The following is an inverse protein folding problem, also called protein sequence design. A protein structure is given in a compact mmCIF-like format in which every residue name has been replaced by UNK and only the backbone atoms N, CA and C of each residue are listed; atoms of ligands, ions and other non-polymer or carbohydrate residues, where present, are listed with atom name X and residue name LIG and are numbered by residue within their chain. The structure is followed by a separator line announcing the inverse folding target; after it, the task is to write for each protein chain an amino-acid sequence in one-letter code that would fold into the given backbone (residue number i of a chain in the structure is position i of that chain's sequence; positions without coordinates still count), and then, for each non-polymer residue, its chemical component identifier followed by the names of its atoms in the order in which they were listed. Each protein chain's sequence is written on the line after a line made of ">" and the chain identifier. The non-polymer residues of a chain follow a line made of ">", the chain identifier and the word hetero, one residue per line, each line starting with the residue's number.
data_IF_412757563738
#
_entry.id   IF_412757563738
#
_cell.length_a   1.000
_cell.length_b   1.000
_cell.length_c   1.000
_cell.angle_alpha   90.00
_cell.angle_beta   90.00
_cell.angle_gamma   90.00
#
_symmetry.space_group_name_H-M   'P 1'
#
loop_
_entity.id
_entity.type
_entity.pdbx_description
1 polymer ?
#
# COMPACT_ATOMS: atom_id res chain seq x y z
N UNK A 1 -12.70 5.34 -12.04
CA UNK A 1 -13.71 4.28 -11.59
C UNK A 1 -13.44 3.27 -10.86
N UNK A 2 -13.40 2.19 -11.62
CA UNK A 2 -12.78 1.05 -10.57
C UNK A 2 -12.43 1.37 -9.56
N UNK A 3 -11.43 0.95 -9.71
CA UNK A 3 -9.63 1.04 -8.15
C UNK A 3 -10.78 2.68 -7.38
N UNK A 4 -11.15 2.96 -7.51
CA UNK A 4 -11.56 4.16 -6.95
C UNK A 4 -12.49 3.64 -5.80
N UNK A 5 -13.72 2.95 -6.49
CA UNK A 5 -15.34 2.48 -5.50
C UNK A 5 -14.52 1.34 -4.86
N UNK A 6 -13.83 0.64 -5.02
CA UNK A 6 -12.44 -0.70 -4.46
C UNK A 6 -12.28 0.34 -3.21
N UNK A 7 -11.51 1.33 -3.60
CA UNK A 7 -10.65 2.11 -2.43
C UNK A 7 -11.84 2.51 -1.69
N UNK A 8 -13.13 3.02 -1.81
CA UNK A 8 -13.64 3.62 -1.15
C UNK A 8 -14.79 2.57 -0.08
N UNK A 9 -15.07 1.08 -0.69
CA UNK A 9 -15.56 0.28 0.04
C UNK A 9 -14.37 -0.31 1.27
N UNK A 10 -13.27 0.18 0.71
CA UNK A 10 -12.28 -0.33 1.81
C UNK A 10 -11.97 0.83 3.06
N UNK A 11 -12.21 1.78 2.64
CA UNK A 11 -12.11 3.01 3.86
C UNK A 11 -13.04 3.45 4.61
N UNK A 12 -14.23 4.05 3.41
CA UNK A 12 -14.96 4.49 4.08
C UNK A 12 -16.53 3.34 4.27
N UNK A 13 -16.51 2.29 4.10
CA UNK A 13 -17.55 1.21 4.23
C UNK A 13 -18.94 1.73 3.93
N UNK A 14 -19.93 2.19 4.21
CA UNK A 14 -21.26 2.38 3.30
C UNK A 14 -21.02 3.95 2.43
N UNK A 15 -21.24 3.58 1.58
CA UNK A 15 -20.37 4.57 0.19
C UNK A 15 -22.03 4.79 -0.62
N UNK A 16 -22.26 5.69 -0.83
CA UNK A 16 -23.47 5.73 -2.29
C UNK A 16 -23.06 5.24 -3.25
N UNK A 17 -23.56 4.28 -3.73
CA UNK A 17 -23.53 3.23 -5.11
C UNK A 17 -24.73 4.41 -6.62
N UNK A 18 -23.71 5.03 -6.93
CA UNK A 18 -24.78 6.09 -8.10
C UNK A 18 -24.37 5.47 -9.35
N UNK A 19 -25.33 4.77 -9.94
CA UNK A 19 -25.02 4.57 -11.58
C UNK A 19 -25.30 5.03 -12.44
N UNK A 20 -25.77 6.34 -11.81
CA UNK A 20 -26.55 7.33 -13.40
C UNK A 20 -25.82 8.77 -13.06
N UNK A 21 -25.83 9.08 -13.77
CA UNK A 21 -25.06 10.78 -13.68
C UNK A 21 -26.28 11.50 -13.51
N UNK A 22 -27.63 11.46 -13.90
CA UNK A 22 -29.27 12.10 -13.29
C UNK A 22 -29.75 11.71 -12.13
N UNK A 23 -28.67 11.11 -11.46
CA UNK A 23 -29.76 10.71 -9.74
C UNK A 23 -29.82 12.04 -9.20
N UNK A 24 -30.55 12.71 -8.77
CA UNK A 24 -30.79 13.98 -7.97
C UNK A 24 -30.12 13.61 -6.52
N UNK A 25 -29.43 14.38 -5.94
CA UNK A 25 -28.78 14.25 -4.69
C UNK A 25 -29.63 14.07 -3.40
N UNK A 26 -31.05 14.53 -3.61
CA UNK A 26 -31.77 13.74 -2.49
C UNK A 26 -32.57 12.85 -2.55
N UNK A 27 -31.79 12.26 -3.80
CA UNK A 27 -32.26 10.87 -3.84
C UNK A 27 -31.21 9.48 -3.66
N UNK A 28 -29.43 10.13 -3.30
CA UNK A 28 -28.47 9.79 -3.26
C UNK A 28 -28.45 8.85 -1.33
N UNK A 29 -28.41 7.59 -1.14
CA UNK A 29 -28.23 7.02 -0.30
C UNK A 29 -27.06 5.96 -0.33
N UNK A 30 -26.56 5.60 1.05
CA UNK A 30 -25.80 4.88 1.73
C UNK A 30 -25.99 3.11 0.65
N UNK A 31 -25.03 2.73 0.58
CA UNK A 31 -25.44 1.37 -0.16
C UNK A 31 -24.74 0.58 1.43
N UNK A 32 -24.84 -0.52 1.73
CA UNK A 32 -24.46 -1.77 2.67
C UNK A 32 -22.60 -2.18 1.68
N UNK A 33 -21.98 -2.36 2.13
CA UNK A 33 -20.37 -2.39 1.97
C UNK A 33 -20.34 -3.75 1.11
N UNK A 34 -21.31 -4.88 1.96
CA UNK A 34 -21.55 -5.93 0.59
C UNK A 34 -22.20 -5.69 -1.12
N UNK A 35 -22.93 -4.46 -1.00
CA UNK A 35 -23.42 -4.29 -1.66
C UNK A 35 -22.68 -3.79 -2.99
N UNK A 36 -21.65 -3.01 -2.57
CA UNK A 36 -20.82 -2.26 -3.08
C UNK A 36 -19.53 -3.02 -3.53
N UNK A 37 -19.42 -4.24 -2.54
CA UNK A 37 -18.53 -5.22 -3.36
C UNK A 37 -18.60 -6.27 -4.04
N UNK A 38 -19.66 -6.71 -4.20
CA UNK A 38 -20.19 -7.17 -5.11
C UNK A 38 -21.18 -6.89 -6.71
N UNK A 39 -21.23 -5.49 -6.67
CA UNK A 39 -21.46 -4.79 -7.49
C UNK A 39 -19.33 -4.24 -8.12
N UNK A 40 -19.24 -3.96 -7.68
CA UNK A 40 -17.46 -4.11 -8.58
C UNK A 40 -17.08 -5.25 -8.88
N UNK A 41 -17.63 -6.17 -8.25
CA UNK A 41 -17.17 -7.70 -8.80
C UNK A 41 -17.56 -8.01 -9.81
N UNK A 42 -19.09 -7.76 -10.12
CA UNK A 42 -19.70 -8.30 -11.33
C UNK A 42 -19.36 -7.25 -12.31
N UNK A 43 -19.06 -5.67 -12.11
CA UNK A 43 -18.69 -5.16 -13.12
C UNK A 43 -17.10 -5.87 -13.91
N UNK A 44 -16.92 -5.84 -12.71
CA UNK A 44 -15.13 -6.42 -13.65
C UNK A 44 -14.90 -7.48 -14.19
N UNK A 45 -15.88 -8.64 -13.92
CA UNK A 45 -15.91 -10.18 -14.85
C UNK A 45 -16.82 -9.75 -15.92
N UNK A 46 -17.89 -8.43 -15.76
CA UNK A 46 -18.50 -9.15 -16.87
C UNK A 46 -17.57 -8.06 -18.14
N UNK A 47 -16.63 -7.21 -17.36
CA UNK A 47 -15.44 -6.49 -18.25
C UNK A 47 -14.52 -7.17 -18.90
N UNK A 48 -13.70 -8.29 -18.32
CA UNK A 48 -13.27 -8.81 -18.67
C UNK A 48 -12.80 -9.86 -20.24
N UNK A 49 -13.97 -10.02 -21.23
CA UNK A 49 -14.15 -10.47 -22.14
C UNK A 49 -13.75 -9.48 -23.29
N UNK A 50 -13.56 -8.13 -22.93
CA UNK A 50 -13.45 -7.24 -23.49
C UNK A 50 -12.37 -6.42 -23.46
N UNK A 51 -11.26 -7.05 -22.35
CA UNK A 51 -10.31 -6.37 -21.82
C UNK A 51 -9.17 -6.69 -23.01
N UNK A 52 -8.64 -6.30 -23.12
CA UNK A 52 -6.68 -6.49 -24.38
C UNK A 52 -5.79 -7.63 -22.89
N UNK A 53 -5.23 -8.75 -23.07
CA UNK A 53 -4.50 -9.50 -22.95
C UNK A 53 -2.88 -8.92 -22.23
N UNK A 54 -2.51 -7.39 -23.06
CA UNK A 54 -1.58 -6.47 -23.36
C UNK A 54 -0.87 -6.19 -21.89
N UNK A 55 0.10 -5.81 -21.47
CA UNK A 55 0.83 -4.90 -20.51
C UNK A 55 0.36 -3.92 -20.12
N UNK A 56 -0.17 -3.40 -18.99
CA UNK A 56 -0.15 -1.67 -18.86
C UNK A 56 0.91 -0.84 -18.63
N UNK A 57 1.66 -1.54 -18.11
CA UNK A 57 3.06 -0.62 -17.45
C UNK A 57 3.81 -0.67 -18.59
N UNK A 58 3.69 -1.09 -19.75
CA UNK A 58 4.53 -0.90 -20.82
C UNK A 58 4.11 -0.09 -21.53
N UNK A 59 5.37 0.95 -22.31
CA UNK A 59 4.89 1.60 -23.42
C UNK A 59 4.13 1.78 -24.42
N UNK A 60 2.82 2.12 -25.04
CA UNK A 60 2.26 1.42 -26.24
C UNK A 60 0.43 2.10 -26.10
N UNK A 61 -0.20 1.49 -26.74
CA UNK A 61 -1.40 1.34 -26.66
C UNK A 61 -2.13 1.43 -25.68
N UNK A 62 -1.57 0.66 -24.21
CA UNK A 62 -2.05 0.20 -23.65
C UNK A 62 -1.53 0.55 -21.96
N UNK A 63 -0.91 1.45 -22.20
CA UNK A 63 0.15 2.07 -21.06
C UNK A 63 -0.71 3.18 -20.00
N UNK A 64 -1.05 2.69 -18.99
CA UNK A 64 -1.65 3.22 -17.80
C UNK A 64 -2.95 2.96 -18.21
N UNK A 65 -3.61 1.81 -18.60
CA UNK A 65 -4.66 1.57 -19.31
C UNK A 65 -5.40 0.51 -18.27
N UNK A 66 -6.51 0.22 -18.00
CA UNK A 66 -7.13 -0.87 -17.45
C UNK A 66 -6.97 -2.09 -18.70
N UNK A 67 -6.52 -3.02 -17.96
CA UNK A 67 -6.27 -4.02 -19.23
C UNK A 67 -6.47 -5.42 -18.06
N UNK A 68 -6.66 -6.53 -19.15
CA UNK A 68 -7.12 -7.40 -18.13
C UNK A 68 -6.42 -8.60 -17.31
N UNK A 69 -4.87 -8.35 -17.10
CA UNK A 69 -4.00 -8.42 -16.38
C UNK A 69 -4.25 -7.82 -14.94
N UNK A 70 -4.76 -6.35 -15.19
CA UNK A 70 -4.91 -5.46 -14.10
C UNK A 70 -6.52 -5.54 -13.51
N UNK A 71 -7.23 -6.09 -14.19
CA UNK A 71 -8.73 -6.57 -13.34
C UNK A 71 -8.29 -8.03 -12.99
N UNK A 72 -7.85 -9.16 -13.20
CA UNK A 72 -7.38 -10.13 -13.22
C UNK A 72 -6.57 -9.95 -11.29
N UNK A 73 -5.50 -8.71 -11.19
CA UNK A 73 -5.28 -7.99 -9.92
C UNK A 73 -6.06 -7.23 -9.32
N UNK A 74 -7.38 -6.79 -9.23
CA UNK A 74 -8.14 -6.57 -8.85
C UNK A 74 -8.73 -7.89 -8.45
N UNK A 75 -9.31 -8.40 -8.91
CA UNK A 75 -10.24 -9.53 -8.62
C UNK A 75 -9.68 -10.09 -7.66
N UNK A 76 -8.16 -10.54 -7.72
CA UNK A 76 -7.64 -11.22 -6.81
C UNK A 76 -7.65 -10.34 -5.23
N UNK A 77 -7.29 -9.00 -5.40
CA UNK A 77 -7.38 -8.65 -4.19
C UNK A 77 -8.80 -8.50 -3.81
N UNK A 78 -9.64 -8.74 -4.26
CA UNK A 78 -11.52 -8.19 -3.80
C UNK A 78 -11.47 -9.66 -3.10
N UNK A 79 -11.30 -11.18 -4.09
CA UNK A 79 -11.30 -12.41 -3.50
C UNK A 79 -10.65 -12.55 -1.86
N UNK A 80 -9.27 -12.14 -2.17
CA UNK A 80 -8.78 -12.45 -0.67
C UNK A 80 -9.12 -11.35 0.40
N UNK A 81 -9.59 -10.55 0.29
CA UNK A 81 -10.31 -9.41 1.17
C UNK A 81 -11.97 -9.38 1.35
N UNK A 82 -12.75 -10.80 0.52
CA UNK A 82 -14.15 -10.77 0.58
C UNK A 82 -14.75 -11.01 1.80
N UNK A 83 -13.90 -11.25 3.38
CA UNK A 83 -14.10 -11.40 4.13
C UNK A 83 -14.65 -10.15 4.90
N UNK A 84 -13.70 -9.07 4.71
CA UNK A 84 -13.68 -7.96 5.26
C UNK A 84 -14.93 -7.20 4.38
N UNK A 85 -15.29 -7.07 3.16
CA UNK A 85 -16.03 -6.64 1.98
C UNK A 85 -17.50 -7.29 1.93
N UNK A 86 -17.47 -8.24 2.45
CA UNK A 86 -18.79 -8.69 2.58
C UNK A 86 -19.56 -8.61 4.29
N UNK A 87 -18.69 -7.94 4.83
CA UNK A 87 -18.86 -7.56 6.38
C UNK A 87 -19.92 -6.49 5.84
N UNK A 88 -20.97 -6.28 6.86
CA UNK A 88 -21.83 -5.03 6.67
C UNK A 88 -22.11 -4.59 8.10
N UNK A 89 -21.31 -5.15 9.27
CA UNK A 89 -21.45 -4.79 10.71
C UNK A 89 -19.45 -5.25 11.41
N UNK A 90 -19.02 -4.55 10.85
CA UNK A 90 -17.56 -4.42 11.53
C UNK A 90 -17.35 -4.17 12.53
N UNK A 91 -17.95 -3.80 13.61
CA UNK A 91 -18.10 -3.40 14.98
C UNK A 91 -18.42 -4.53 16.27
N UNK A 92 -18.85 -5.91 15.37
CA UNK A 92 -19.96 -6.90 16.08
C UNK A 92 -18.66 -8.16 16.55
N UNK A 93 -18.09 -8.00 15.84
CA UNK A 93 -16.58 -8.73 15.48
C UNK A 93 -17.08 -10.62 15.01
N UNK A 94 -18.26 -10.29 13.98
CA UNK A 94 -18.64 -11.75 13.41
C UNK A 94 -18.33 -11.47 11.71
N UNK A 95 -16.63 -11.33 11.42
CA UNK A 95 -16.66 -11.33 10.12
C UNK A 95 -17.46 -12.75 9.23
N UNK A 96 -17.85 -12.34 7.56
CA UNK A 96 -18.23 -14.13 7.15
C UNK A 96 -17.04 -14.41 6.95
N UNK A 97 -16.96 -15.80 7.19
CA UNK A 97 -16.28 -16.48 6.61
C UNK A 97 -15.95 -16.99 4.87
N UNK A 98 -14.54 -15.77 4.59
CA UNK A 98 -14.16 -16.35 2.83
C UNK A 98 -14.44 -17.72 2.32
N UNK A 99 -14.32 -19.17 3.21
CA UNK A 99 -14.75 -20.37 2.53
C UNK A 99 -16.15 -20.51 2.24
N UNK A 100 -17.01 -19.36 2.72
CA UNK A 100 -18.49 -19.80 2.29
C UNK A 100 -18.87 -18.54 1.23
N UNK A 101 -17.87 -17.90 1.17
CA UNK A 101 -18.16 -16.57 -0.01
C UNK A 101 -17.69 -17.25 -1.31
N UNK A 102 -18.53 -17.33 -2.34
CA UNK A 102 -18.45 -17.80 -3.54
C UNK A 102 -17.88 -16.92 -4.97
N UNK A 103 -17.07 -17.51 -5.64
CA UNK A 103 -16.92 -16.47 -6.48
C UNK A 103 -17.35 -17.17 -8.17
N UNK A 104 -17.23 -17.00 -9.53
CA UNK A 104 -17.34 -17.89 -10.29
C UNK A 104 -16.21 -17.62 -11.32
N UNK A 105 -15.32 -18.16 -11.12
CA UNK A 105 -14.16 -18.31 -12.39
C UNK A 105 -13.74 -19.82 -13.41
N UNK A 106 -13.78 -18.87 -14.64
CA UNK A 106 -14.44 -19.41 -15.57
C UNK A 106 -15.21 -20.69 -16.19
N UNK A 107 -16.41 -20.68 -15.26
CA UNK A 107 -17.51 -20.99 -15.22
C UNK A 107 -17.43 -21.97 -13.96
N UNK A 108 -16.59 -22.41 -12.84
CA UNK A 108 -16.28 -23.00 -11.89
C UNK A 108 -16.63 -22.39 -10.50
N UNK A 109 -17.61 -22.77 -9.72
CA UNK A 109 -17.71 -22.23 -8.29
C UNK A 109 -16.58 -22.45 -7.46
N UNK A 110 -15.90 -21.37 -6.70
CA UNK A 110 -14.91 -21.81 -5.88
C UNK A 110 -15.54 -20.56 -4.97
N UNK A 111 -14.56 -21.03 -3.54
CA UNK A 111 -14.36 -19.86 -2.26
C UNK A 111 -14.33 -18.77 -2.89
N UNK A 112 -13.47 -17.85 -2.12
CA UNK A 112 -12.65 -16.70 -2.18
C UNK A 112 -11.36 -16.82 -2.32
N UNK A 113 -10.68 -17.86 -1.61
CA UNK A 113 -9.54 -18.04 -1.23
C UNK A 113 -8.96 -18.86 -2.80
N UNK A 114 -9.45 -19.61 -3.33
CA UNK A 114 -9.64 -20.65 -4.48
C UNK A 114 -9.31 -19.90 -5.79
N UNK A 115 -10.59 -18.75 -5.33
CA UNK A 115 -10.33 -17.70 -6.44
C UNK A 115 -9.45 -16.64 -5.89
N UNK A 116 -8.73 -16.20 -5.49
CA UNK A 116 -7.88 -15.84 -5.43
C UNK A 116 -6.00 -16.14 -5.89
N UNK A 117 -6.13 -17.71 -5.45
CA UNK A 117 -4.81 -18.12 -6.56
C UNK A 117 -5.32 -18.18 -8.31
N UNK A 118 -6.63 -18.99 -7.96
CA UNK A 118 -7.05 -18.48 -9.62
C UNK A 118 -7.09 -17.18 -10.49
N UNK A 119 -6.93 -16.88 -10.05
CA UNK A 119 -6.68 -14.91 -10.62
C UNK A 119 -5.27 -14.88 -10.53
N UNK A 120 -4.27 -15.30 -9.44
CA UNK A 120 -3.04 -15.13 -9.58
C UNK A 120 -2.60 -15.99 -10.89
N UNK A 121 -2.95 -17.52 -10.87
CA UNK A 121 -2.54 -18.31 -12.04
C UNK A 121 -2.52 -17.46 -12.92
N UNK A 122 -3.66 -16.83 -13.42
CA UNK A 122 -4.15 -16.44 -15.04
C UNK A 122 -3.02 -15.27 -15.02
N UNK A 123 -2.43 -14.77 -13.83
CA UNK A 123 -1.02 -13.34 -14.09
C UNK A 123 0.07 -14.17 -14.38
N UNK A 124 0.60 -15.20 -13.61
CA UNK A 124 1.69 -16.36 -14.23
C UNK A 124 1.54 -16.88 -15.60
N UNK A 125 0.49 -17.16 -15.83
CA UNK A 125 0.07 -17.42 -17.38
C UNK A 125 0.34 -17.04 -18.27
N UNK A 126 -0.24 -15.01 -17.94
CA UNK A 126 -0.08 -14.11 -18.45
C UNK A 126 1.46 -13.57 -18.79
N UNK A 127 2.47 -14.16 -18.17
CA UNK A 127 3.98 -14.31 -17.98
C UNK A 127 4.07 -13.13 -17.20
N UNK A 128 3.46 -12.80 -16.04
CA UNK A 128 3.95 -11.71 -15.14
C UNK A 128 5.23 -12.71 -14.29
N UNK A 129 6.08 -12.13 -13.64
CA UNK A 129 6.66 -12.88 -12.72
C UNK A 129 7.81 -11.50 -12.06
N UNK A 130 8.40 -12.09 -11.25
CA UNK A 130 9.44 -11.37 -10.43
C UNK A 130 10.47 -10.83 -11.15
N UNK A 131 10.88 -9.35 -11.01
CA UNK A 131 11.71 -8.53 -11.96
C UNK A 131 13.20 -8.76 -11.12
N UNK A 132 14.52 -9.32 -11.66
CA UNK A 132 15.64 -10.27 -11.25
C UNK A 132 16.14 -9.45 -10.37
N UNK A 133 15.97 -7.84 -10.14
CA UNK A 133 16.84 -7.23 -9.82
C UNK A 133 15.35 -5.90 -8.93
N UNK A 134 15.31 -6.26 -7.50
CA UNK A 134 14.02 -5.58 -6.83
C UNK A 134 13.72 -4.51 -7.06
N UNK A 135 14.97 -3.48 -7.10
CA UNK A 135 14.82 -2.05 -7.77
C UNK A 135 14.93 -1.49 -9.12
N UNK A 136 15.21 -2.68 -9.92
CA UNK A 136 14.55 -2.04 -10.95
C UNK A 136 12.85 -1.83 -11.21
N UNK A 137 11.90 -2.50 -10.72
CA UNK A 137 10.53 -2.43 -10.25
C UNK A 137 10.42 -0.46 -10.31
N UNK A 138 10.95 0.06 -9.33
CA UNK A 138 10.86 1.82 -8.92
C UNK A 138 12.07 2.65 -9.70
N UNK A 139 12.65 1.80 -10.77
CA UNK A 139 13.82 2.65 -11.38
C UNK A 139 13.21 3.34 -12.47
N UNK A 140 13.80 4.88 -12.59
CA UNK A 140 13.38 6.08 -13.33
C UNK A 140 12.85 5.45 -14.62
N UNK A 141 13.15 4.02 -15.38
CA UNK A 141 12.68 3.38 -16.79
C UNK A 141 11.98 2.42 -16.20
N UNK A 142 11.30 2.56 -15.03
CA UNK A 142 10.53 1.07 -14.64
C UNK A 142 9.28 0.42 -15.61
N UNK A 143 8.98 1.38 -16.99
CA UNK A 143 7.85 0.89 -17.55
C UNK A 143 8.36 -0.26 -18.54
N UNK A 144 9.39 -1.16 -17.84
CA UNK A 144 10.32 -2.05 -18.80
C UNK A 144 9.97 -3.33 -17.88
N UNK A 145 9.47 -3.28 -16.44
CA UNK A 145 9.59 -4.02 -15.49
C UNK A 145 8.65 -5.22 -16.20
N UNK A 146 9.31 -6.64 -16.16
CA UNK A 146 8.46 -7.65 -15.90
C UNK A 146 7.39 -7.82 -15.22
N UNK A 147 7.68 -7.55 -13.92
CA UNK A 147 6.88 -7.46 -12.55
C UNK A 147 5.84 -6.60 -12.41
N UNK A 148 5.99 -5.28 -12.68
CA UNK A 148 4.55 -4.34 -12.41
C UNK A 148 3.50 -4.91 -13.41
N UNK A 149 2.28 -4.27 -12.59
CA UNK A 149 1.37 -4.98 -13.40
C UNK A 149 0.50 -3.65 -13.77
N UNK A 150 0.45 -2.66 -12.92
CA UNK A 150 -0.21 -1.62 -13.36
C UNK A 150 0.07 -0.39 -12.26
N UNK A 151 0.85 0.56 -12.80
CA UNK A 151 1.37 1.81 -13.02
C UNK A 151 0.31 2.95 -13.34
N UNK A 152 0.66 4.26 -12.76
CA UNK A 152 0.68 5.19 -12.79
C UNK A 152 1.61 5.62 -14.23
N UNK A 153 1.41 6.37 -15.00
CA UNK A 153 2.76 6.42 -15.97
C UNK A 153 3.58 8.16 -15.47
N UNK A 154 4.57 8.15 -15.42
CA UNK A 154 4.86 9.40 -14.79
C UNK A 154 5.78 10.03 -16.32
N UNK A 155 5.77 10.95 -16.98
CA UNK A 155 6.56 11.79 -18.03
C UNK A 155 6.47 13.41 -17.85
N UNK A 156 7.18 13.86 -17.14
CA UNK A 156 7.48 15.27 -17.13
C UNK A 156 7.50 16.06 -18.22
N UNK A 157 7.60 15.16 -19.25
CA UNK A 157 6.75 16.06 -21.09
C UNK A 157 5.52 15.89 -20.86
N UNK A 158 5.05 14.46 -21.06
CA UNK A 158 3.66 13.93 -21.89
C UNK A 158 3.24 14.48 -20.72
N UNK A 159 2.66 14.34 -19.85
CA UNK A 159 1.94 14.30 -18.74
C UNK A 159 2.47 15.59 -17.42
N UNK A 160 2.80 16.57 -17.92
CA UNK A 160 3.02 18.16 -16.79
C UNK A 160 2.45 17.91 -15.60
N UNK A 161 1.15 17.81 -15.12
CA UNK A 161 -0.04 18.00 -14.77
C UNK A 161 -0.08 16.13 -13.46
N UNK A 162 0.76 15.36 -13.81
CA UNK A 162 0.85 14.35 -13.14
C UNK A 162 2.01 13.98 -12.30
N UNK A 163 1.67 14.76 -10.86
CA UNK A 163 2.48 15.46 -9.76
C UNK A 163 2.48 13.78 -8.73
N UNK A 164 3.46 13.06 -8.34
CA UNK A 164 3.89 12.57 -7.29
C UNK A 164 4.35 13.07 -6.30
N UNK A 165 4.01 13.38 -5.40
CA UNK A 165 4.15 14.03 -3.83
C UNK A 165 4.50 12.96 -2.82
N UNK A 166 4.66 11.59 -2.73
CA UNK A 166 5.12 10.05 -2.29
C UNK A 166 6.52 10.42 -1.89
N UNK A 167 7.34 10.99 -2.79
CA UNK A 167 8.94 10.82 -2.95
C UNK A 167 9.67 12.29 -2.17
N UNK A 168 9.14 13.35 -2.77
CA UNK A 168 9.48 14.55 -2.05
C UNK A 168 8.64 14.57 -0.03
N UNK A 169 7.51 14.00 0.19
CA UNK A 169 6.93 14.01 1.26
C UNK A 169 8.33 13.28 2.74
N UNK A 170 8.66 12.40 1.96
CA UNK A 170 9.78 11.16 2.64
C UNK A 170 10.93 11.92 2.77
N UNK A 171 11.56 12.63 1.65
CA UNK A 171 12.97 13.04 2.02
C UNK A 171 13.34 14.19 2.84
N UNK A 172 14.15 14.37 3.73
CA UNK A 172 14.36 15.62 4.65
C UNK A 172 15.13 16.55 3.31
N UNK A 173 14.75 17.93 3.97
CA UNK A 173 15.08 19.17 2.42
C UNK A 173 16.36 18.71 2.38
N UNK A 174 17.24 18.91 3.30
CA UNK A 174 18.81 19.02 2.48
C UNK A 174 19.10 17.89 2.00
N UNK A 175 18.49 16.62 1.64
CA UNK A 175 18.81 15.36 1.32
C UNK A 175 18.13 15.67 -0.34
N UNK A 176 17.13 16.13 -0.29
CA UNK A 176 16.64 16.27 -1.58
C UNK A 176 17.67 17.66 -2.37
N UNK A 177 17.61 18.35 -1.31
CA UNK A 177 18.53 19.37 -2.45
C UNK A 177 19.90 19.43 -2.99
N UNK A 178 20.25 18.21 -2.44
CA UNK A 178 21.66 17.52 -2.83
C UNK A 178 21.44 16.90 -3.85
N UNK A 179 20.37 16.35 -4.20
CA UNK A 179 19.90 16.03 -5.74
C UNK A 179 19.62 17.31 -6.36
N UNK A 180 19.03 18.17 -5.82
CA UNK A 180 18.95 19.48 -7.33
C UNK A 180 17.19 19.39 -6.47
N UNK A 181 16.32 18.39 -6.17
CA UNK A 181 14.81 18.84 -5.46
C UNK A 181 14.61 19.07 -4.25
N UNK A 182 13.29 18.99 -3.82
CA UNK A 182 12.77 19.16 -2.48
C UNK A 182 12.30 18.25 -1.92
N UNK A 183 12.50 18.66 -0.80
CA UNK A 183 11.91 17.45 0.26
C UNK A 183 10.89 18.05 1.41
N UNK A 184 10.26 17.46 1.63
CA UNK A 184 9.18 18.07 3.10
C UNK A 184 9.23 17.38 4.44
N UNK A 185 10.10 16.31 4.65
CA UNK A 185 10.63 15.53 5.90
C UNK A 185 9.43 14.93 6.51
N UNK A 186 8.43 14.69 5.51
CA UNK A 186 6.78 14.62 6.44
C UNK A 186 6.46 13.45 6.78
N UNK A 187 7.33 12.04 6.12
CA UNK A 187 7.04 10.89 6.69
C UNK A 187 8.38 10.35 6.81
N UNK A 188 8.14 8.81 7.69
CA UNK A 188 9.43 7.98 7.82
C UNK A 188 8.79 6.67 8.55
N UNK A 189 9.66 6.16 8.15
CA UNK A 189 9.16 4.36 9.22
C UNK A 189 9.10 4.68 10.46
N UNK A 190 8.52 3.78 10.64
CA UNK A 190 7.96 3.31 12.27
C UNK A 190 9.24 2.27 12.79
N UNK A 191 9.50 2.50 14.24
CA UNK A 191 10.56 1.65 14.70
C UNK A 191 9.85 0.34 14.64
N UNK A 192 8.60 -0.23 14.46
CA UNK A 192 7.75 -1.33 14.18
C UNK A 192 8.58 -1.61 12.90
N UNK A 193 8.33 -1.19 11.93
CA UNK A 193 9.15 -1.27 10.35
C UNK A 193 10.43 -1.74 10.89
N UNK A 194 11.25 -0.88 11.48
CA UNK A 194 12.64 -1.23 11.57
C UNK A 194 12.62 -2.87 12.47
N UNK A 195 11.96 -3.26 13.22
CA UNK A 195 12.21 -4.08 14.07
C UNK A 195 11.82 -5.71 13.24
N UNK A 196 11.09 -5.00 12.09
CA UNK A 196 10.43 -6.56 11.35
C UNK A 196 11.40 -6.59 10.58
N UNK A 197 12.37 -5.40 9.90
CA UNK A 197 13.77 -5.66 9.11
C UNK A 197 14.47 -6.25 9.76
N UNK A 198 14.34 -6.27 11.07
CA UNK A 198 15.81 -6.74 11.66
C UNK A 198 16.97 -5.50 11.95
N UNK A 199 16.63 -4.36 11.77
CA UNK A 199 17.42 -3.47 11.67
C UNK A 199 18.71 -3.20 12.47
N UNK A 200 20.09 -3.58 12.04
CA UNK A 200 21.24 -3.09 12.80
C UNK A 200 21.28 -4.30 13.10
N UNK A 201 21.08 -5.38 12.94
CA UNK A 201 21.26 -7.16 13.23
C UNK A 201 22.20 -7.70 12.67
N UNK A 202 22.36 -8.98 12.87
CA UNK A 202 23.29 -10.15 12.35
C UNK A 202 22.08 -10.41 11.18
N UNK A 203 20.96 -10.78 11.45
CA UNK A 203 19.52 -10.93 10.54
C UNK A 203 18.86 -10.26 10.02
N UNK A 204 19.79 -9.19 9.97
CA UNK A 204 18.87 -8.01 8.95
C UNK A 204 18.69 -8.15 7.47
N UNK A 205 17.42 -7.50 7.36
CA UNK A 205 16.78 -8.41 5.82
C UNK A 205 17.36 -7.37 4.73
N UNK A 206 18.04 -8.19 3.62
CA UNK A 206 18.95 -7.82 2.46
C UNK A 206 17.98 -6.29 1.64
N UNK A 207 16.23 -6.39 1.75
CA UNK A 207 15.63 -5.20 1.65
C UNK A 207 15.39 -3.90 2.50
N UNK A 208 16.03 -3.98 3.48
CA UNK A 208 16.23 -2.78 4.40
C UNK A 208 16.57 -1.80 3.68
N UNK A 209 17.92 -1.97 2.60
CA UNK A 209 18.71 -0.94 2.33
C UNK A 209 18.30 -0.71 0.80
N UNK A 210 17.33 -1.48 0.55
CA UNK A 210 16.86 -1.47 -1.09
C UNK A 210 15.38 0.01 -0.88
N UNK A 211 15.02 -0.14 1.18
CA UNK A 211 13.95 0.17 1.02
C UNK A 211 13.73 1.61 1.72
N UNK A 212 14.72 1.60 2.35
CA UNK A 212 14.81 2.69 3.35
C UNK A 212 16.52 3.55 3.25
N UNK A 213 16.97 4.72 3.32
CA UNK A 213 17.74 5.54 3.74
C UNK A 213 17.92 5.45 5.07
N UNK A 214 18.91 5.35 5.81
CA UNK A 214 19.55 5.23 7.26
C UNK A 214 20.53 5.34 7.59
N UNK A 215 20.78 6.10 8.66
CA UNK A 215 22.49 6.58 9.19
C UNK A 215 22.59 7.94 8.35
N UNK A 216 24.14 8.18 8.02
CA UNK A 216 24.10 9.31 7.13
C UNK A 216 24.15 8.89 5.86
N UNK A 217 23.87 10.19 5.58
CA UNK A 217 23.51 10.31 3.89
C UNK A 217 24.46 10.57 2.77
N UNK A 218 24.77 10.35 1.57
CA UNK A 218 25.70 11.10 0.93
C UNK A 218 24.76 11.59 -0.74
N UNK A 219 25.04 12.68 -1.11
CA UNK A 219 24.80 13.69 -2.14
C UNK A 219 25.51 12.35 -3.24
N UNK A 220 24.90 13.01 -4.85
CA UNK A 220 25.32 12.11 -5.97
C UNK A 220 26.76 11.98 -6.23
N UNK A 221 27.34 13.15 -5.74
CA UNK A 221 29.10 12.93 -5.58
C UNK A 221 29.39 12.16 -4.53
N UNK A 222 28.90 11.47 -3.98
CA UNK A 222 29.55 10.55 -2.74
C UNK A 222 29.92 11.24 -1.47
N UNK A 223 29.74 12.88 -1.20
CA UNK A 223 30.40 13.50 -0.46
C UNK A 223 28.72 13.24 0.33
N UNK A 224 29.20 13.42 2.07
CA UNK A 224 28.48 13.41 3.34
C UNK A 224 27.16 15.09 3.00
N UNK A 225 26.02 14.48 3.23
CA UNK A 225 25.60 15.37 3.42
C UNK A 225 24.99 16.68 4.31
N UNK A 226 25.07 17.75 4.53
CA UNK A 226 25.07 18.33 6.09
C UNK A 226 23.36 19.12 6.02
N UNK A 227 22.96 19.62 7.55
CA UNK A 227 22.16 20.09 7.95
C UNK A 227 22.13 20.87 8.73
N UNK A 228 21.45 22.16 9.10
CA UNK A 228 21.70 23.04 9.96
C UNK A 228 20.81 22.61 11.71
N UNK A 229 21.83 22.63 12.54
CA UNK A 229 21.37 22.78 13.93
C UNK A 229 21.97 23.31 15.13
N UNK A 230 21.53 23.93 15.58
CA UNK A 230 21.85 25.11 16.78
C UNK A 230 22.80 25.93 16.03
N UNK A 231 22.96 26.83 15.22
CA UNK A 231 23.49 27.19 14.44
C UNK A 231 24.84 26.67 13.80
N UNK A 232 24.92 25.49 13.80
CA UNK A 232 26.07 24.50 13.24
C UNK A 232 25.64 23.52 12.54
N UNK A 233 26.96 23.32 11.65
CA UNK A 233 26.54 22.33 10.35
C UNK A 233 26.84 21.03 10.63
N UNK A 234 25.83 19.88 10.91
CA UNK A 234 26.17 18.91 11.38
C UNK A 234 25.86 17.72 10.12
N UNK A 235 26.55 16.74 10.06
CA UNK A 235 26.37 15.72 9.21
C UNK A 235 24.55 14.71 9.41
N UNK A 236 24.29 15.02 8.33
CA UNK A 236 22.74 14.71 8.17
C UNK A 236 22.73 12.94 8.42
N UNK A 237 21.58 12.71 9.16
CA UNK A 237 21.89 11.27 9.84
C UNK A 237 20.83 10.92 10.88
N UNK A 238 20.04 10.02 9.26
CA UNK A 238 18.80 9.32 9.86
C UNK A 238 18.41 8.23 10.86
N UNK A 239 17.72 8.45 11.99
CA UNK A 239 17.88 7.90 13.12
C UNK A 239 16.35 6.59 13.04
N UNK A 240 16.74 5.41 12.80
CA UNK A 240 15.74 4.83 12.49
C UNK A 240 14.96 4.32 14.14
N UNK A 241 15.78 4.37 15.09
CA UNK A 241 15.11 3.48 16.29
C UNK A 241 14.97 4.65 17.26
N UNK A 242 14.45 5.96 16.38
CA UNK A 242 14.04 7.41 17.63
C UNK A 242 12.80 6.96 18.13
N UNK A 243 12.77 6.85 19.52
CA UNK A 243 11.85 5.83 20.31
C UNK A 243 10.07 6.63 20.32
N UNK A 244 10.20 7.93 19.72
CA UNK A 244 8.78 8.58 19.47
C UNK A 244 8.19 8.62 18.48
N UNK A 245 6.53 8.26 18.26
CA UNK A 245 5.77 8.35 17.31
C UNK A 245 5.93 9.93 16.87
N UNK A 246 5.70 11.05 17.81
CA UNK A 246 5.71 12.51 17.75
C UNK A 246 6.78 13.09 17.96
N UNK A 247 7.69 13.53 17.34
CA UNK A 247 8.80 14.66 18.06
C UNK A 247 8.49 15.92 18.22
N UNK A 248 9.15 16.67 19.28
CA UNK A 248 8.91 18.14 19.17
C UNK A 248 10.15 18.72 19.54
N UNK A 249 10.26 20.02 19.69
CA UNK A 249 11.25 20.71 19.67
C UNK A 249 12.55 20.70 21.55
N UNK A 250 11.96 20.15 22.31
CA UNK A 250 12.80 19.27 23.44
C UNK A 250 13.44 18.27 23.17
N UNK A 251 13.00 17.29 21.25
CA UNK A 251 13.64 16.21 21.13
C UNK A 251 15.09 16.87 20.65
N UNK A 252 15.31 17.43 20.28
CA UNK A 252 16.73 18.26 19.92
C UNK A 252 16.83 17.59 18.27
N UNK A 253 17.76 17.57 17.73
CA UNK A 253 18.76 17.08 16.20
C UNK A 253 17.01 15.79 15.94
N UNK A 254 16.76 15.13 16.72
CA UNK A 254 15.46 13.92 16.25
C UNK A 254 14.69 14.53 15.98
N UNK A 255 13.96 15.90 16.10
CA UNK A 255 12.86 16.38 15.41
C UNK A 255 13.05 16.43 13.81
N UNK A 256 13.87 16.49 13.15
CA UNK A 256 14.34 16.38 11.97
C UNK A 256 15.17 14.92 11.39
N UNK A 257 15.59 14.24 12.10
CA UNK A 257 16.23 12.81 11.46
C UNK A 257 15.45 12.17 12.47
N UNK A 258 14.37 11.82 12.78
CA UNK A 258 14.23 10.46 13.21
C UNK A 258 13.19 9.78 12.63
N UNK A 259 13.68 8.23 12.48
CA UNK A 259 12.85 7.49 11.36
C UNK A 259 13.68 7.35 9.60
N UNK A 260 13.51 6.11 9.32
CA UNK A 260 14.54 6.03 8.28
C UNK A 260 13.47 6.38 7.16
N UNK A 261 14.45 6.66 6.02
CA UNK A 261 13.41 7.61 4.66
C UNK A 261 13.36 6.95 3.62
N UNK A 262 12.33 6.95 3.02
CA UNK A 262 11.99 6.06 1.48
C UNK A 262 13.56 5.94 0.90
N UNK A 263 14.09 4.90 0.71
CA UNK A 263 14.99 5.05 -0.83
C UNK A 263 14.54 3.87 -2.00
N UNK A 264 13.45 3.64 -1.91
CA UNK A 264 12.60 2.56 -2.88
C UNK A 264 12.61 2.72 -4.29
N UNK A 265 11.88 4.17 -4.57
CA UNK A 265 11.99 4.88 -5.50
C UNK A 265 13.38 5.46 -5.88
N UNK A 266 14.34 5.27 -7.19
CA UNK A 266 15.40 5.85 -7.80
C UNK A 266 15.20 7.58 -7.39
N UNK A 267 16.32 8.16 -7.34
CA UNK A 267 16.02 9.66 -7.58
C UNK A 267 16.12 9.94 -8.95
N UNK A 268 15.44 10.10 -9.66
CA UNK A 268 15.08 10.85 -10.73
C UNK A 268 16.07 12.17 -10.88
N UNK A 269 17.48 12.00 -11.40
CA UNK A 269 18.59 13.70 -11.56
C UNK A 269 17.82 14.31 -12.85
N UNK A 270 16.96 13.88 -13.31
CA UNK A 270 15.81 15.00 -14.52
C UNK A 270 14.34 15.36 -13.81
N UNK A 271 14.23 15.08 -12.84
CA UNK A 271 12.90 15.52 -12.11
C UNK A 271 12.65 16.83 -12.23
N UNK A 272 11.82 17.53 -12.34
CA UNK A 272 11.09 18.76 -12.49
C UNK A 272 10.14 19.23 -11.01
N UNK A 273 9.63 20.07 -11.36
CA UNK A 273 8.62 20.39 -10.15
C UNK A 273 9.38 20.32 -8.93
N UNK A 274 10.49 20.73 -8.30
CA UNK A 274 10.79 20.22 -7.19
C UNK A 274 11.11 18.63 -6.66
N UNK A 275 11.26 17.76 -7.75
CA UNK A 275 11.09 16.30 -7.79
C UNK A 275 9.75 15.68 -7.34
N UNK A 276 8.92 16.49 -7.61
CA UNK A 276 7.03 15.95 -7.95
C UNK A 276 7.00 15.47 -9.51
N UNK A 277 7.15 16.07 -10.81
CA UNK A 277 7.28 15.57 -12.03
C UNK A 277 8.96 14.65 -12.34
N UNK A 278 8.44 13.64 -12.52
CA UNK A 278 9.83 12.62 -12.31
C UNK A 278 9.52 11.70 -13.18
N UNK A 279 10.50 10.65 -14.17
CA UNK A 279 10.14 9.76 -15.13
C UNK A 279 10.38 8.10 -14.74
N UNK A 280 9.87 8.25 -12.88
CA UNK A 280 9.46 7.22 -12.27
C UNK A 280 8.10 6.94 -12.63
N UNK A 281 7.46 5.97 -12.97
CA UNK A 281 6.24 5.39 -13.04
C UNK A 281 6.05 4.84 -11.15
N UNK A 282 4.23 5.51 -11.37
CA UNK A 282 4.37 5.45 -9.78
C UNK A 282 3.74 4.13 -9.63
N UNK A 283 3.75 2.60 -9.13
CA UNK A 283 3.85 1.18 -8.67
C UNK A 283 2.22 1.39 -8.05
N UNK A 284 1.55 0.68 -8.66
CA UNK A 284 0.26 0.66 -7.73
C UNK A 284 -0.18 -0.90 -7.47
N UNK A 285 0.62 -1.94 -8.82
CA UNK A 285 0.37 -3.11 -8.61
C UNK A 285 1.16 -3.74 -9.16
N UNK A 286 1.82 -5.22 -8.48
CA UNK A 286 3.01 -6.10 -9.39
C UNK A 286 3.06 -7.34 -8.75
N UNK A 287 3.69 -8.05 -9.18
CA UNK A 287 3.49 -9.38 -9.07
C UNK A 287 4.19 -9.63 -7.74
N UNK A 288 4.65 -9.51 -6.95
CA UNK A 288 5.03 -10.11 -5.64
C UNK A 288 3.97 -9.88 -4.90
N UNK A 289 3.17 -9.07 -4.89
CA UNK A 289 2.25 -8.61 -4.26
C UNK A 289 0.78 -9.94 -4.18
N UNK A 290 0.53 -10.10 -6.01
CA UNK A 290 -0.12 -11.54 -6.11
C UNK A 290 0.50 -12.67 -5.71
N UNK A 291 2.00 -12.74 -6.04
CA UNK A 291 2.63 -14.41 -5.27
C UNK A 291 2.27 -14.15 -3.62
N UNK A 292 2.38 -13.36 -2.93
CA UNK A 292 2.25 -13.19 -1.49
C UNK A 292 0.34 -13.51 -0.83
N UNK A 293 -0.06 -12.88 -2.26
CA UNK A 293 -1.80 -13.02 -2.07
C UNK A 293 -2.13 -14.51 -1.69
N UNK A 294 -1.61 -15.14 -3.13
CA UNK A 294 -1.56 -16.58 -3.59
C UNK A 294 -1.32 -17.17 -1.84
N UNK A 295 0.33 -16.92 -1.48
CA UNK A 295 0.90 -17.75 0.15
C UNK A 295 -0.71 -17.84 0.67
N UNK A 296 -1.12 -16.05 0.92
CA UNK A 296 -2.08 -16.39 1.79
C UNK A 296 -3.15 -17.17 1.87
N UNK A 297 -3.69 -17.35 0.75
CA UNK A 297 -4.67 -17.19 0.21
C UNK A 297 -4.35 -19.40 0.40
N UNK A 298 -3.39 -19.96 0.33
CA UNK A 298 -3.15 -21.35 0.30
C UNK A 298 -2.87 -21.88 1.89
N UNK A 299 -2.46 -20.62 2.56
CA UNK A 299 -2.29 -20.97 4.15
C UNK A 299 -3.75 -21.12 4.78
N UNK A 300 -4.46 -19.92 4.76
CA UNK A 300 -6.09 -20.19 5.05
C UNK A 300 -6.85 -21.15 4.35
N UNK A 301 -6.10 -22.02 3.07
CA UNK A 301 -7.05 -23.23 2.85
C UNK A 301 -6.51 -24.29 3.71
N UNK A 302 -5.30 -23.92 4.71
CA UNK A 302 -4.31 -25.12 5.54
C UNK A 302 -3.30 -25.64 4.36
N UNK A 303 -2.84 -25.11 3.12
CA UNK A 303 -1.92 -25.66 2.48
C UNK A 303 -0.82 -24.83 2.64
N UNK A 304 0.30 -25.48 1.96
CA UNK A 304 1.66 -24.58 2.27
C UNK A 304 2.15 -23.69 1.58
N UNK A 305 2.35 -22.57 1.77
CA UNK A 305 2.51 -21.46 1.18
C UNK A 305 3.98 -20.69 1.11
N UNK A 306 5.08 -21.93 1.63
CA UNK A 306 6.11 -21.85 1.38
C UNK A 306 6.91 -21.05 0.26
N UNK A 307 6.56 -21.77 -1.18
CA UNK A 307 7.41 -21.58 -2.32
C UNK A 307 6.90 -20.40 -2.98
N UNK A 308 5.69 -19.45 -2.75
CA UNK A 308 5.40 -18.73 -2.97
C UNK A 308 6.14 -17.31 -2.37
N UNK A 309 6.25 -17.28 -1.31
CA UNK A 309 7.23 -16.34 -0.08
C UNK A 309 8.85 -16.80 -0.26
N UNK A 310 9.09 -18.37 -0.63
CA UNK A 310 10.81 -18.08 -0.92
C UNK A 310 10.98 -17.63 -2.11
N UNK A 311 10.27 -17.85 -3.33
CA UNK A 311 10.47 -16.90 -4.56
C UNK A 311 10.85 -15.56 -4.20
N UNK A 312 9.67 -14.85 -3.13
CA UNK A 312 9.94 -13.55 -3.15
C UNK A 312 11.44 -12.99 -2.11
N UNK A 313 11.46 -13.76 -1.23
CA UNK A 313 12.50 -13.73 -0.29
C UNK A 313 13.85 -14.40 -1.24
N UNK A 314 14.43 -15.51 -2.07
CA UNK A 314 15.36 -15.65 -3.22
C UNK A 314 16.26 -14.40 -3.60
N UNK A 315 14.62 -13.85 -4.56
CA UNK A 315 15.42 -12.94 -5.22
C UNK A 315 16.39 -12.01 -4.71
N UNK A 316 15.74 -11.52 -3.40
CA UNK A 316 17.01 -10.48 -2.49
C UNK A 316 18.07 -11.27 -2.08
N UNK A 317 18.42 -12.18 -2.01
CA UNK A 317 19.31 -12.99 -1.25
C UNK A 317 18.67 -13.47 0.27
N UNK A 318 17.44 -13.53 0.60
CA UNK A 318 17.16 -13.24 2.20
C UNK A 318 16.58 -15.06 2.53
N UNK A 319 17.14 -15.26 3.65
CA UNK A 319 17.19 -16.55 3.87
C UNK A 319 15.42 -16.88 3.77
N UNK A 320 15.58 -18.49 3.30
CA UNK A 320 14.23 -19.34 3.05
C UNK A 320 13.41 -19.15 4.43
N UNK A 321 11.96 -19.58 4.38
CA UNK A 321 10.99 -20.01 5.61
C UNK A 321 10.99 -21.12 5.45
N UNK A 322 10.30 -21.78 5.91
CA UNK A 322 9.58 -23.10 6.59
C UNK A 322 8.36 -22.83 7.13
N UNK A 323 7.58 -23.57 6.85
CA UNK A 323 6.08 -23.28 7.94
C UNK A 323 5.49 -22.42 7.73
N UNK A 324 5.39 -21.13 6.88
CA UNK A 324 4.75 -19.95 6.65
C UNK A 324 3.62 -19.70 7.27
N UNK A 325 3.80 -19.20 8.30
CA UNK A 325 2.36 -19.01 9.12
C UNK A 325 1.95 -17.63 8.10
N UNK A 326 0.49 -17.65 8.93
CA UNK A 326 -0.45 -16.16 8.36
C UNK A 326 0.49 -14.90 9.43
N UNK A 327 0.67 -15.02 10.73
CA UNK A 327 1.78 -13.98 10.79
C UNK A 327 3.28 -13.41 10.17
N UNK A 328 4.14 -14.79 10.09
CA UNK A 328 5.19 -14.76 9.38
C UNK A 328 5.07 -13.87 7.91
N UNK A 329 3.83 -14.06 7.61
CA UNK A 329 3.39 -14.06 5.89
C UNK A 329 3.19 -12.25 5.98
N UNK A 330 2.58 -11.60 6.98
CA UNK A 330 1.52 -10.38 7.68
C UNK A 330 3.36 -9.51 7.33
N UNK A 331 4.67 -10.21 8.12
CA UNK A 331 6.00 -9.36 8.37
C UNK A 331 6.54 -9.62 7.01
N UNK A 332 6.41 -10.50 6.31
CA UNK A 332 7.01 -11.01 4.91
C UNK A 332 6.15 -9.52 3.75
N UNK A 333 4.65 -9.85 3.74
CA UNK A 333 4.44 -8.29 3.35
C UNK A 333 4.31 -6.78 3.41
N UNK A 334 5.40 -6.78 4.81
CA UNK A 334 5.65 -5.16 5.84
C UNK A 334 7.37 -5.63 4.31
N UNK A 335 7.95 -6.56 4.62
CA UNK A 335 9.13 -6.62 4.10
C UNK A 335 9.50 -5.95 2.74
N UNK A 336 8.45 -7.08 1.71
CA UNK A 336 8.69 -6.72 0.31
C UNK A 336 7.76 -5.16 -0.13
N UNK A 337 6.38 -4.82 0.84
CA UNK A 337 5.83 -4.03 0.23
C UNK A 337 5.29 -2.73 0.95
N UNK A 338 6.38 -2.41 1.79
CA UNK A 338 6.45 -0.82 2.49
C UNK A 338 6.90 -0.05 1.53
N UNK A 339 6.26 1.03 1.81
CA UNK A 339 5.91 1.91 0.99
C UNK A 339 5.00 1.99 -0.69
N UNK A 340 4.30 1.11 -0.46
CA UNK A 340 3.39 0.59 -1.56
C UNK A 340 2.07 1.02 -1.01
N UNK A 341 1.65 1.18 -0.01
CA UNK A 341 -0.06 2.14 0.46
C UNK A 341 -0.92 0.75 1.38
N UNK A 342 -0.36 -0.83 0.60
CA UNK A 342 -1.14 -1.70 1.51
C UNK A 342 -1.41 -2.53 2.79
N UNK A 343 -0.17 -2.09 4.09
CA UNK A 343 -0.07 -2.29 5.43
C UNK A 343 -1.61 -1.99 5.96
N UNK A 344 -2.11 -1.03 5.34
CA UNK A 344 -3.66 -1.00 6.28
C UNK A 344 -4.53 -1.63 6.18
N UNK A 345 -4.38 -2.00 5.07
CA UNK A 345 -5.27 -3.61 4.20
C UNK A 345 -5.30 -4.68 4.92
N UNK A 346 -3.93 -5.17 4.87
CA UNK A 346 -3.26 -6.13 5.34
C UNK A 346 -3.85 -6.23 6.87
N UNK A 347 -3.27 -5.42 7.60
CA UNK A 347 -3.71 -5.08 8.73
C UNK A 347 -5.36 -5.31 9.60
N UNK A 348 -5.82 -4.74 8.66
CA UNK A 348 -8.01 -5.48 8.59
C UNK A 348 -7.94 -6.57 8.48
N UNK A 349 -7.54 -7.00 7.17
CA UNK A 349 -7.73 -8.21 6.87
C UNK A 349 -7.62 -9.56 7.96
N UNK A 350 -6.05 -9.12 8.27
CA UNK A 350 -5.46 -10.26 9.48
C UNK A 350 -5.84 -9.54 10.98
N UNK A 351 -6.85 -8.87 10.87
CA UNK A 351 -7.54 -8.13 12.07
C UNK A 351 -6.56 -7.75 13.51
N UNK A 352 -5.55 -7.27 13.09
CA UNK A 352 -4.26 -6.33 13.83
C UNK A 352 -4.30 -5.10 13.59
N UNK A 353 -5.50 -4.43 12.80
CA UNK A 353 -5.68 -2.89 12.72
C UNK A 353 -5.69 -2.06 14.11
N UNK A 354 -6.44 -2.54 14.99
CA UNK A 354 -6.91 -1.44 16.12
C UNK A 354 -6.34 -2.40 17.35
N UNK A 355 -5.03 -3.59 17.11
CA UNK A 355 -4.10 -3.27 18.78
C UNK A 355 -3.14 -2.62 18.58
N UNK A 356 -3.34 -2.21 19.83
CA UNK A 356 -2.04 -1.15 20.57
C UNK A 356 -0.61 -1.43 19.99
N UNK A 357 0.26 -0.83 19.45
CA UNK A 357 1.23 -0.68 19.45
C UNK A 357 2.40 0.27 19.98
N UNK A 358 3.47 0.39 20.30
CA UNK A 358 4.28 1.41 20.88
C UNK A 358 4.51 2.53 19.88
N UNK A 359 4.50 1.91 18.18
CA UNK A 359 4.91 3.19 17.79
C UNK A 359 3.07 3.44 16.42
N UNK A 360 1.76 3.24 17.09
CA UNK A 360 1.14 3.25 16.43
C UNK A 360 0.10 3.99 17.33
N UNK A 361 -0.49 5.07 17.10
CA UNK A 361 -2.06 5.30 18.03
C UNK A 361 -2.73 4.69 17.48
N UNK A 362 -3.88 3.78 18.29
CA UNK A 362 -5.48 3.38 17.82
C UNK A 362 -5.87 4.36 18.71
N UNK A 363 -7.11 4.52 17.97
CA UNK A 363 -8.53 4.94 18.37
C UNK A 363 -8.46 6.70 18.42
N UNK A 364 -9.25 7.76 18.73
CA UNK A 364 -9.30 8.74 18.76
C UNK A 364 -8.41 9.93 19.29
N UNK A 365 -7.44 10.50 19.04
CA UNK A 365 -7.06 11.44 19.41
C UNK A 365 -7.19 12.47 19.84
N UNK A 366 -6.85 12.78 21.29
CA UNK A 366 -7.68 13.99 22.10
C UNK A 366 -7.15 15.71 21.53
N UNK A 367 -5.51 15.32 21.42
CA UNK A 367 -5.22 16.67 21.12
C UNK A 367 -3.63 16.58 20.43
N UNK A 368 -3.47 17.37 19.87
CA UNK A 368 -1.60 17.48 19.10
C UNK A 368 -0.82 16.83 19.81
N UNK A 369 -0.59 17.24 21.51
CA UNK A 369 -0.03 17.01 22.60
C UNK A 369 0.00 15.81 23.43
N UNK A 370 -1.36 15.27 22.88
CA UNK A 370 -1.45 13.86 23.42
C UNK A 370 -1.04 12.89 23.30
N UNK A 371 -0.09 12.18 24.06
CA UNK A 371 0.41 10.64 23.94
C UNK A 371 -0.72 9.52 24.17
N UNK A 372 -2.15 9.88 24.88
CA UNK A 372 -2.86 8.96 25.25
C UNK A 372 -3.49 8.65 23.97
N UNK A 373 -3.80 7.31 24.27
CA UNK A 373 -4.27 6.71 23.06
C UNK A 373 -6.08 5.86 24.00
N UNK A 374 -6.54 5.66 23.08
CA UNK A 374 -7.81 4.60 23.66
C UNK A 374 -7.82 3.07 22.77
N UNK A 375 -7.80 2.08 23.13
CA UNK A 375 -7.65 0.89 22.56
C UNK A 375 -8.74 0.93 22.14
N UNK A 376 -9.12 0.94 20.75
CA UNK A 376 -10.32 0.35 19.68
C UNK A 376 -10.86 -0.97 19.70
N UNK A 377 -11.88 -1.50 21.00
CA UNK A 377 -12.09 -2.73 21.02
C UNK A 377 -12.79 -3.23 20.27
N UNK A 378 -14.10 -2.40 19.33
CA UNK A 378 -14.89 -2.21 18.63
C UNK A 378 -14.72 -2.85 17.41
N UNK A 379 -13.61 -2.25 16.87
CA UNK A 379 -13.16 -2.01 15.17
C UNK A 379 -13.69 -1.20 14.67
N UNK A 380 -14.03 -0.01 14.90
CA UNK A 380 -15.07 1.02 14.66
C UNK A 380 -13.89 1.71 13.75
N UNK A 381 -12.29 2.25 14.02
CA UNK A 381 -11.41 2.44 13.17
C UNK A 381 -11.00 1.83 12.14
N UNK A 382 -11.69 0.76 12.07
CA UNK A 382 -11.22 0.23 10.94
C UNK A 382 -11.39 0.78 9.35
N UNK A 383 -12.86 2.01 9.86
CA UNK A 383 -13.03 2.64 8.48
C UNK A 383 -13.05 4.15 8.74
N UNK A 384 -12.91 4.77 7.89
CA UNK A 384 -13.00 6.53 8.80
C UNK A 384 -14.31 7.02 8.70
N UNK A 385 -14.70 8.04 9.25
CA UNK A 385 -15.27 9.27 9.57
C UNK A 385 -16.29 9.64 8.16
N UNK A 386 -17.49 9.70 8.36
CA UNK A 386 -17.77 10.77 7.26
C UNK A 386 -18.30 11.94 7.43
N UNK A 387 -17.73 13.09 6.65
CA UNK A 387 -16.79 14.41 7.10
C UNK A 387 -18.34 14.64 7.87
N UNK A 388 -18.62 15.71 8.53
CA UNK A 388 -19.64 16.89 8.95
C UNK A 388 -20.40 17.24 8.18
N UNK A 389 -19.39 17.90 7.01
CA UNK A 389 -20.31 18.65 6.09
C UNK A 389 -20.97 18.22 5.56
N UNK A 390 -20.33 16.73 5.10
CA UNK A 390 -21.30 16.07 3.74
C UNK A 390 -22.81 15.61 4.57
N UNK A 391 -22.52 15.02 5.91
CA UNK A 391 -23.43 14.76 6.38
C UNK A 391 -24.78 15.72 6.12
N UNK A 392 -24.53 17.06 6.77
CA UNK A 392 -25.50 18.26 6.57
C UNK A 392 -25.61 18.44 5.09
N UNK A 393 -25.00 18.04 3.89
CA UNK A 393 -25.67 18.03 2.68
C UNK A 393 -26.68 17.23 2.17
N UNK A 394 -26.55 16.19 2.77
CA UNK A 394 -27.51 15.23 2.42
C UNK A 394 -28.03 14.32 3.53
N UNK A 395 -29.44 14.13 3.86
CA UNK A 395 -29.66 13.70 4.99
C UNK A 395 -30.13 12.38 4.96
N UNK A 396 -29.95 11.65 3.59
CA UNK A 396 -30.05 10.19 3.67
C UNK A 396 -28.69 9.53 4.35
N UNK A 397 -27.57 10.45 4.38
CA UNK A 397 -26.43 9.89 4.77
C UNK A 397 -26.33 9.60 6.33
N UNK A 398 -25.76 8.28 7.02
CA UNK A 398 -25.66 8.42 8.60
C UNK A 398 -24.45 8.29 8.83
N UNK A 399 -23.81 8.83 9.67
CA UNK A 399 -22.39 8.74 10.19
C UNK A 399 -21.90 6.94 10.55
N UNK A 400 -20.53 6.59 10.03
CA UNK A 400 -20.34 5.48 10.38
C UNK A 400 -20.63 5.07 12.15
N UNK A 401 -20.93 3.50 12.43
CA UNK A 401 -20.52 3.32 14.10
C UNK A 401 -19.39 3.21 14.62
N UNK A 402 -19.38 4.01 16.24
CA UNK A 402 -18.11 4.87 16.65
C UNK A 402 -18.09 6.11 16.33
N UNK A 403 -18.43 6.87 15.56
CA UNK A 403 -17.71 7.75 15.04
C UNK A 403 -19.31 9.55 15.77
#
# INVERSE_FOLDING_TARGET
>A
GYSSAASDVYKRQRVPLVTSSTTPMSEVKQSERSVVFNFVRSELEEALPYLSDNRSNQKGEYYGRITKPVAYMILAKLALNAEVYADDNWTDGNRPAGKNIKFTVDGKEMNAWEATIAYVDKLEALGYKLQGNFSENFAVANETSVENIFTVPMDPVAYPDAKDYNVVRTRHYDHATAYGQSGWNGSCATVKAMNVFKFGTADEDPRCKLTYFTGEVTGPDGKTIYTEWDGQKVPLKYEPNAPKVYMDASDGLLVKTAGARMAKYEFDQNAQDGGNLHGNDCVIFRFADALLMKAEAKIRLGQNGDDEVNQVRNRVGAKPLQNVTLDTLLDERMLELAWEGVRRQDLIRFGKFTEATVDRYVGVKHSASSLDYQEDKTGYTTVFSIYADILSLNPNLTQNPGY
#
